data_IF_221228354845
#
_entry.id   IF_221228354845
#
_cell.length_a   1.000
_cell.length_b   1.000
_cell.length_c   1.000
_cell.angle_alpha   90.00
_cell.angle_beta   90.00
_cell.angle_gamma   90.00
#
_symmetry.space_group_name_H-M   'P 1'
#
loop_
_entity.id
_entity.type
_entity.pdbx_description
1 polymer ?
#
# COMPACT_ATOMS: atom_id res chain seq x y z
N UNK A 1 18.58 8.78 22.76
CA UNK A 1 17.76 9.29 22.78
C UNK A 1 17.21 10.34 21.96
N UNK A 2 16.13 10.57 21.51
CA UNK A 2 15.79 11.35 20.41
C UNK A 2 15.95 12.64 20.55
N UNK A 3 16.37 13.60 19.46
CA UNK A 3 17.16 15.05 19.45
C UNK A 3 15.61 15.85 19.34
N UNK A 4 14.67 15.42 18.90
CA UNK A 4 13.09 16.57 18.57
C UNK A 4 11.77 15.72 18.79
N UNK A 5 12.14 14.59 19.04
CA UNK A 5 10.89 13.44 19.73
C UNK A 5 10.90 13.54 21.20
N UNK A 6 9.70 13.91 21.39
CA UNK A 6 9.25 13.30 22.89
C UNK A 6 8.61 12.42 23.08
N UNK A 7 9.15 11.48 23.82
CA UNK A 7 8.76 9.80 24.13
C UNK A 7 7.88 10.59 25.21
N UNK A 8 6.52 9.90 25.39
CA UNK A 8 5.30 9.63 26.23
C UNK A 8 5.91 9.62 27.63
N UNK A 9 6.15 10.05 28.87
CA UNK A 9 6.28 9.55 30.36
C UNK A 9 5.51 8.14 30.04
N UNK A 10 4.00 8.41 29.85
CA UNK A 10 3.09 6.71 30.60
C UNK A 10 3.28 6.43 28.73
N UNK A 11 3.42 4.98 29.25
CA UNK A 11 2.65 4.01 28.04
C UNK A 11 4.28 2.73 27.64
N UNK A 12 4.06 2.26 26.95
CA UNK A 12 5.27 1.26 26.79
C UNK A 12 5.17 0.46 24.83
N UNK A 13 6.00 0.25 24.53
CA UNK A 13 6.25 -0.36 23.48
C UNK A 13 5.11 -1.43 23.24
N UNK A 14 4.88 -1.65 21.75
CA UNK A 14 4.29 -2.49 21.62
C UNK A 14 5.69 -3.51 20.89
N UNK A 15 5.73 -4.66 21.08
CA UNK A 15 7.02 -5.52 20.91
C UNK A 15 6.41 -6.72 20.10
N UNK A 16 7.55 -7.18 18.82
CA UNK A 16 6.79 -8.32 17.91
C UNK A 16 8.08 -9.63 18.54
N UNK A 17 7.47 -11.02 18.81
CA UNK A 17 7.59 -11.83 18.62
C UNK A 17 8.34 -12.88 17.63
N UNK A 18 9.03 -13.66 18.11
CA UNK A 18 9.96 -14.62 16.90
C UNK A 18 8.79 -14.90 15.88
N UNK A 19 7.57 -14.93 16.13
CA UNK A 19 6.60 -15.94 14.82
C UNK A 19 5.94 -15.03 14.48
N UNK A 20 6.15 -13.50 14.71
CA UNK A 20 5.48 -12.54 14.22
C UNK A 20 4.12 -12.00 15.29
N UNK A 21 3.61 -12.34 16.15
CA UNK A 21 2.76 -12.04 16.57
C UNK A 21 2.97 -10.86 17.88
N UNK A 22 2.34 -10.09 18.20
CA UNK A 22 2.08 -8.98 18.76
C UNK A 22 2.10 -8.76 20.23
N UNK A 23 2.57 -8.63 21.33
CA UNK A 23 2.94 -7.77 22.52
C UNK A 23 2.13 -6.62 22.89
N UNK A 24 0.50 -6.26 23.02
CA UNK A 24 0.59 -5.01 22.88
C UNK A 24 -0.10 -4.45 24.45
N UNK A 25 0.50 -3.29 24.93
CA UNK A 25 0.38 -3.24 26.19
C UNK A 25 -0.76 -2.48 26.50
N UNK A 26 -1.11 -2.36 27.52
CA UNK A 26 -2.63 -1.87 27.57
C UNK A 26 -2.74 -0.25 27.51
N UNK A 27 -1.75 0.48 27.47
CA UNK A 27 -1.28 1.64 27.12
C UNK A 27 -0.25 1.84 26.24
N UNK A 28 -0.30 1.12 24.78
CA UNK A 28 0.31 1.47 23.85
C UNK A 28 1.09 2.99 23.17
N UNK A 29 2.55 3.20 23.04
CA UNK A 29 2.76 4.01 22.63
C UNK A 29 2.60 3.78 20.94
N UNK A 30 1.61 5.28 20.14
CA UNK A 30 1.67 5.11 18.67
C UNK A 30 2.45 6.18 18.57
N UNK A 31 3.05 5.92 17.84
CA UNK A 31 4.04 7.19 16.55
C UNK A 31 2.72 7.80 16.13
N UNK A 32 2.86 9.04 15.56
CA UNK A 32 1.73 9.24 14.56
C UNK A 32 2.92 11.07 13.67
N UNK A 33 2.57 10.96 12.50
CA UNK A 33 2.95 11.60 11.66
C UNK A 33 1.46 12.64 11.35
N UNK A 34 1.24 14.22 11.64
CA UNK A 34 0.12 14.86 11.68
C UNK A 34 -0.04 15.06 9.96
N UNK A 35 0.91 15.25 8.77
CA UNK A 35 1.04 14.98 7.95
C UNK A 35 0.96 16.87 7.20
N UNK A 36 0.63 16.75 5.88
CA UNK A 36 0.69 18.30 5.31
C UNK A 36 -0.60 18.80 4.52
N UNK A 37 -1.03 19.99 4.56
CA UNK A 37 -2.08 20.50 3.98
C UNK A 37 -3.65 19.57 5.09
N UNK A 38 -4.33 19.13 4.72
CA UNK A 38 -5.26 18.71 5.40
C UNK A 38 -5.11 17.92 6.62
N UNK A 39 -3.75 17.05 6.16
CA UNK A 39 -3.22 16.49 7.80
C UNK A 39 -3.48 17.39 8.82
N UNK A 40 -3.59 18.67 8.75
CA UNK A 40 -3.73 19.27 10.34
C UNK A 40 -4.97 19.23 10.59
N UNK A 41 -6.01 18.81 9.65
CA UNK A 41 -7.32 19.30 9.99
C UNK A 41 -7.48 17.59 10.29
N UNK A 42 -7.29 16.98 9.65
CA UNK A 42 -7.75 14.93 9.78
C UNK A 42 -7.16 14.66 10.67
N UNK A 43 -5.86 14.76 11.27
CA UNK A 43 -5.36 14.11 12.56
C UNK A 43 -5.68 14.02 13.70
N UNK A 44 -5.87 15.37 14.29
CA UNK A 44 -6.66 15.60 15.48
C UNK A 44 -7.89 15.11 15.59
N UNK A 45 -8.42 15.19 14.64
CA UNK A 45 -9.92 14.28 14.42
C UNK A 45 -9.68 12.60 14.53
N UNK A 46 -8.84 12.09 13.78
CA UNK A 46 -8.50 10.92 13.77
C UNK A 46 -8.40 10.49 15.41
N UNK A 47 -7.07 11.59 16.30
CA UNK A 47 -6.74 10.79 17.33
C UNK A 47 -7.97 10.42 18.30
N UNK A 48 -9.04 11.63 18.28
CA UNK A 48 -10.10 11.56 18.89
C UNK A 48 -11.30 10.76 18.63
N UNK A 49 -11.07 10.55 17.70
CA UNK A 49 -11.83 9.17 17.49
C UNK A 49 -11.24 7.89 17.67
N UNK A 50 -10.44 7.95 17.53
CA UNK A 50 -9.64 6.29 18.11
C UNK A 50 -9.21 6.40 20.01
N UNK A 51 -9.25 7.20 20.29
CA UNK A 51 -9.18 7.06 21.71
C UNK A 51 -10.65 7.12 22.28
N UNK A 52 -11.64 7.69 21.45
CA UNK A 52 -13.22 7.58 21.82
C UNK A 52 -13.57 6.06 22.14
N UNK A 53 -12.86 5.26 20.77
CA UNK A 53 -13.34 4.08 20.26
C UNK A 53 -12.67 3.10 21.62
N UNK A 54 -11.67 3.70 21.95
CA UNK A 54 -10.39 2.46 22.49
C UNK A 54 -11.30 2.72 23.71
N UNK A 55 -11.66 4.11 24.66
CA UNK A 55 -12.14 4.06 26.11
C UNK A 55 -13.40 3.46 25.86
N UNK A 56 -13.97 3.22 24.40
CA UNK A 56 -15.69 2.32 24.81
C UNK A 56 -15.46 1.29 24.81
N UNK A 57 -14.50 0.56 23.71
CA UNK A 57 -14.30 -0.72 23.57
C UNK A 57 -13.74 -1.42 25.05
N UNK A 58 -12.96 -0.94 25.86
CA UNK A 58 -12.27 -1.08 26.98
C UNK A 58 -12.80 -0.48 28.37
N UNK A 59 -13.79 -0.23 28.13
CA UNK A 59 -14.71 0.74 29.37
C UNK A 59 -13.40 1.57 30.25
N UNK A 60 -12.60 2.09 29.34
CA UNK A 60 -11.38 3.06 29.90
C UNK A 60 -10.35 2.40 30.47
N UNK A 61 -9.93 1.15 30.53
CA UNK A 61 -8.99 0.38 31.25
C UNK A 61 -7.75 0.60 30.36
N UNK A 62 -8.08 0.55 28.95
CA UNK A 62 -6.89 0.93 27.80
C UNK A 62 -6.93 2.50 27.52
N UNK A 63 -5.56 2.77 27.00
CA UNK A 63 -5.48 3.80 26.41
C UNK A 63 -4.63 3.83 25.61
N UNK A 64 -4.42 5.02 24.11
CA UNK A 64 -2.86 5.18 24.08
C UNK A 64 -2.17 6.28 24.26
N UNK A 65 -1.00 6.09 24.20
CA UNK A 65 -0.07 7.31 24.21
C UNK A 65 0.38 7.73 22.79
N UNK A 66 -0.13 8.96 22.66
CA UNK A 66 0.12 9.38 21.00
C UNK A 66 2.01 9.79 21.04
N UNK A 67 2.29 9.61 20.41
CA UNK A 67 3.97 9.90 20.21
C UNK A 67 4.24 10.94 18.68
N UNK A 68 3.98 12.14 18.44
CA UNK A 68 4.25 12.87 17.42
C UNK A 68 5.85 12.81 17.27
N UNK A 69 5.77 12.31 15.95
CA UNK A 69 6.73 11.83 14.77
C UNK A 69 6.71 13.18 13.59
N UNK A 70 7.86 13.71 13.05
CA UNK A 70 7.95 14.46 11.78
C UNK A 70 8.45 13.72 10.53
N UNK A 71 7.52 14.66 9.35
CA UNK A 71 7.76 14.50 8.15
C UNK A 71 7.27 15.33 7.54
N UNK A 72 7.60 15.39 6.20
CA UNK A 72 6.95 16.84 5.32
C UNK A 72 7.21 17.72 5.77
N UNK A 73 6.37 18.86 5.38
CA UNK A 73 6.26 20.25 5.44
C UNK A 73 7.00 20.55 7.19
N UNK A 74 6.75 20.14 7.93
CA UNK A 74 6.18 20.23 9.42
C UNK A 74 7.48 19.64 9.70
N UNK A 75 8.48 18.94 8.97
CA UNK A 75 9.58 18.59 9.24
C UNK A 75 10.95 19.45 9.33
N UNK A 76 10.06 20.47 8.17
CA UNK A 76 11.37 21.30 7.60
C UNK A 76 11.86 22.12 8.74
N UNK A 77 10.08 22.43 8.76
CA UNK A 77 10.49 23.74 10.32
C UNK A 77 10.99 22.92 12.09
N UNK A 78 11.20 21.58 12.27
CA UNK A 78 11.56 21.45 13.14
C UNK A 78 13.10 20.83 12.85
N UNK A 79 13.55 20.41 11.61
CA UNK A 79 14.93 19.90 12.23
C UNK A 79 15.95 20.82 10.82
N UNK A 80 15.39 21.76 9.95
CA UNK A 80 15.49 22.77 9.08
C UNK A 80 15.26 22.62 7.78
N UNK A 81 15.07 23.55 6.65
CA UNK A 81 14.61 23.63 5.42
C UNK A 81 14.94 22.49 4.49
N UNK A 82 15.77 21.70 4.71
CA UNK A 82 16.33 20.36 3.32
C UNK A 82 15.84 19.49 4.20
N UNK A 83 15.00 19.33 5.49
CA UNK A 83 14.92 17.46 6.22
C UNK A 83 13.46 17.75 6.18
N UNK A 84 13.15 16.94 5.11
CA UNK A 84 11.97 16.56 4.70
C UNK A 84 11.41 15.01 5.62
N UNK A 85 12.69 14.31 6.02
CA UNK A 85 12.62 13.05 6.03
C UNK A 85 13.23 12.15 7.44
N UNK A 86 13.34 13.02 8.53
CA UNK A 86 14.89 12.83 9.81
C UNK A 86 15.18 11.11 10.01
N UNK A 87 16.16 10.90 10.23
CA UNK A 87 16.68 9.71 10.38
C UNK A 87 15.73 9.06 11.73
N UNK A 88 15.61 10.41 13.01
CA UNK A 88 14.98 10.04 13.94
C UNK A 88 13.82 9.32 13.82
N UNK A 89 12.92 9.83 12.93
CA UNK A 89 11.72 9.57 12.52
C UNK A 89 11.65 8.02 12.04
N UNK A 90 12.65 7.79 10.81
CA UNK A 90 12.78 6.24 10.22
C UNK A 90 12.93 5.20 11.63
N UNK A 91 14.13 5.85 12.67
CA UNK A 91 14.44 5.13 13.48
C UNK A 91 12.98 4.61 14.88
N UNK A 92 12.60 5.61 15.06
CA UNK A 92 11.26 5.56 15.50
C UNK A 92 9.76 4.52 15.10
N UNK A 93 9.88 4.42 14.07
CA UNK A 93 9.15 3.85 13.26
C UNK A 93 9.48 2.46 12.77
N UNK A 94 10.79 2.31 13.19
CA UNK A 94 11.34 0.56 13.25
C UNK A 94 11.29 0.35 15.01
N UNK A 95 11.58 1.11 15.51
CA UNK A 95 11.41 1.31 17.26
C UNK A 95 10.07 0.98 17.85
N UNK A 96 8.84 1.43 17.08
CA UNK A 96 7.81 1.14 17.93
C UNK A 96 6.40 0.52 17.07
N UNK A 97 7.41 -0.01 16.01
CA UNK A 97 6.12 -1.37 14.98
C UNK A 97 4.95 -0.77 14.40
N UNK A 98 4.00 -0.12 15.14
CA UNK A 98 2.74 0.48 14.65
C UNK A 98 2.78 1.97 14.77
N UNK A 99 2.43 2.51 13.60
CA UNK A 99 2.29 3.84 13.39
C UNK A 99 1.24 4.60 12.61
N UNK A 100 0.57 5.80 12.45
CA UNK A 100 -0.41 6.59 12.04
C UNK A 100 0.23 7.82 11.06
N UNK A 101 0.05 7.72 9.90
CA UNK A 101 0.08 9.02 9.07
C UNK A 101 -0.62 9.61 8.47
N UNK A 102 -0.42 10.96 8.54
CA UNK A 102 -1.46 11.64 8.02
C UNK A 102 -0.49 11.53 6.29
N UNK A 103 -1.52 12.66 5.20
CA UNK A 103 -0.80 12.74 4.11
C UNK A 103 0.61 13.43 3.84
N UNK A 104 1.52 12.94 3.12
CA UNK A 104 2.53 13.85 3.07
C UNK A 104 3.13 14.71 1.56
N UNK A 105 3.11 15.62 1.55
CA UNK A 105 3.55 16.65 0.00
C UNK A 105 5.19 15.68 -0.55
N UNK A 106 5.52 15.14 -1.41
CA UNK A 106 6.30 15.29 -2.67
C UNK A 106 6.75 16.28 -2.83
N UNK A 107 7.86 16.80 -2.35
CA UNK A 107 8.63 18.60 -2.97
C UNK A 107 8.89 18.32 -4.13
N UNK A 108 8.50 19.32 -4.78
CA UNK A 108 8.84 19.48 -6.12
C UNK A 108 10.32 20.51 -6.37
N UNK A 109 11.55 19.82 -7.22
CA UNK A 109 12.77 19.51 -7.02
C UNK A 109 13.82 19.25 -6.18
N UNK A 110 14.69 18.78 -6.27
CA UNK A 110 15.48 18.31 -5.58
C UNK A 110 16.08 16.98 -5.19
N UNK A 111 15.40 16.19 -6.04
CA UNK A 111 15.65 14.70 -5.92
C UNK A 111 15.33 13.91 -4.96
N UNK A 112 14.45 14.32 -4.15
CA UNK A 112 13.25 13.39 -3.49
C UNK A 112 12.48 13.09 -4.14
N UNK A 113 12.12 12.02 -4.77
CA UNK A 113 11.26 11.63 -5.46
C UNK A 113 9.94 11.14 -4.95
N UNK A 114 9.16 10.73 -3.85
CA UNK A 114 8.26 10.78 -2.80
C UNK A 114 8.26 10.37 -1.40
N UNK A 115 7.75 10.62 -0.55
CA UNK A 115 8.12 10.68 1.31
C UNK A 115 7.57 9.43 1.29
N UNK A 116 6.68 9.18 0.41
CA UNK A 116 6.04 8.01 0.76
C UNK A 116 5.78 6.42 0.26
N UNK A 117 7.20 6.70 -1.01
CA UNK A 117 8.07 5.78 -1.39
C UNK A 117 9.28 5.41 -0.79
N UNK A 118 10.00 6.84 -0.39
CA UNK A 118 11.04 6.23 0.72
C UNK A 118 10.83 5.69 1.98
N UNK A 119 9.43 5.91 2.82
CA UNK A 119 9.07 5.45 4.25
C UNK A 119 8.61 3.53 3.66
N UNK A 120 8.15 3.77 2.44
CA UNK A 120 7.90 2.10 2.30
C UNK A 120 9.04 1.02 1.79
N UNK A 121 10.04 2.00 1.38
CA UNK A 121 11.41 1.91 0.93
C UNK A 121 12.11 1.38 2.01
N UNK A 122 13.09 2.34 2.96
CA UNK A 122 13.60 2.07 3.83
C UNK A 122 12.92 1.52 5.20
N UNK A 123 11.51 1.30 5.18
CA UNK A 123 10.97 0.05 6.22
C UNK A 123 10.32 -1.28 5.15
N UNK A 124 10.92 -1.21 4.17
CA UNK A 124 10.92 -2.62 3.75
C UNK A 124 9.34 -2.98 3.54
N UNK A 125 8.17 -2.27 3.67
CA UNK A 125 6.72 -1.78 3.70
C UNK A 125 6.34 -2.68 2.53
N UNK A 126 6.48 -3.68 1.82
CA UNK A 126 6.19 -4.55 1.06
C UNK A 126 4.80 -5.09 0.29
N UNK A 127 3.54 -4.46 1.33
CA UNK A 127 2.48 -4.71 1.20
C UNK A 127 1.59 -3.38 1.32
N UNK A 128 0.99 -2.58 0.35
CA UNK A 128 0.07 -1.40 0.49
C UNK A 128 -1.40 -2.29 1.03
N UNK A 129 -1.88 -2.55 1.91
CA UNK A 129 -2.88 -2.68 2.05
C UNK A 129 -4.17 -2.09 1.86
N UNK A 130 -5.28 -1.94 1.11
CA UNK A 130 -6.49 -0.80 0.74
C UNK A 130 -7.57 -1.92 0.63
N UNK A 131 -8.38 -2.09 1.94
CA UNK A 131 -9.67 -2.19 1.72
C UNK A 131 -10.58 -1.38 1.26
N UNK A 132 -11.60 -1.84 0.33
CA UNK A 132 -12.89 -0.75 -0.29
C UNK A 132 -13.93 -1.42 -0.05
N UNK A 133 -14.67 -0.95 0.62
CA UNK A 133 -16.11 -1.11 0.64
C UNK A 133 -16.97 0.17 0.79
N UNK A 134 -18.42 0.28 0.58
CA UNK A 134 -19.48 0.89 0.85
C UNK A 134 -20.22 1.31 1.95
N UNK A 135 -19.91 2.06 2.18
CA UNK A 135 -20.51 2.62 3.74
C UNK A 135 -22.12 2.86 3.15
N UNK A 136 -23.32 2.85 3.94
CA UNK A 136 -24.83 2.89 3.77
C UNK A 136 -24.71 4.87 3.83
N UNK A 137 -25.62 5.74 2.97
CA UNK A 137 -25.25 6.69 3.17
C UNK A 137 -24.40 7.64 2.56
N UNK A 138 -23.55 7.33 2.03
CA UNK A 138 -22.30 8.05 1.01
C UNK A 138 -22.78 8.26 0.02
N UNK A 139 -22.66 8.85 -0.94
CA UNK A 139 -22.95 9.18 -1.93
C UNK A 139 -22.30 8.33 -3.26
N UNK A 140 -22.98 7.84 -4.58
CA UNK A 140 -21.97 6.58 -5.19
C UNK A 140 -22.18 6.77 -6.79
N UNK A 141 -21.23 6.90 -7.56
CA UNK A 141 -21.69 6.88 -9.04
C UNK A 141 -22.42 5.71 -9.77
N UNK A 142 -21.96 4.51 -8.81
CA UNK A 142 -22.89 3.38 -9.68
C UNK A 142 -23.87 2.95 -9.20
N UNK A 143 -24.77 1.91 -9.34
CA UNK A 143 -25.89 1.45 -9.22
C UNK A 143 -26.54 0.97 -7.32
N UNK A 144 -25.36 0.13 -7.66
CA UNK A 144 -25.39 -1.18 -6.50
C UNK A 144 -23.96 -1.00 -5.16
N UNK A 145 -23.63 0.39 -5.24
CA UNK A 145 -22.24 0.12 -4.31
C UNK A 145 -21.71 -0.75 -3.40
N UNK A 146 -22.97 -1.17 -2.73
CA UNK A 146 -22.72 -2.01 -2.05
C UNK A 146 -22.43 -3.60 -1.80
N UNK A 147 -22.32 -4.33 -3.27
CA UNK A 147 -21.81 -5.28 -4.28
C UNK A 147 -19.68 -4.91 -3.89
N UNK A 148 -19.67 -3.57 -3.72
CA UNK A 148 -18.00 -3.60 -3.99
C UNK A 148 -17.71 -3.62 -2.25
N UNK A 149 -16.89 -5.01 -2.13
CA UNK A 149 -16.63 -5.27 -0.76
C UNK A 149 -15.10 -6.08 -0.87
N UNK A 150 -14.30 -4.92 -1.57
CA UNK A 150 -12.79 -6.20 -1.90
C UNK A 150 -11.53 -5.38 -0.95
N UNK A 151 -10.26 -5.64 -0.90
CA UNK A 151 -9.41 -5.73 -0.08
C UNK A 151 -8.82 -5.70 -1.15
N UNK A 152 -7.54 -4.61 -1.63
CA UNK A 152 -6.46 -4.85 -2.57
C UNK A 152 -4.78 -5.07 -2.00
N UNK A 153 -4.36 -6.06 -1.76
CA UNK A 153 -2.91 -6.02 -1.54
C UNK A 153 -1.96 -5.94 -2.75
N UNK A 154 -1.51 -4.21 -2.90
CA UNK A 154 -1.00 -3.41 -3.86
C UNK A 154 0.90 -3.77 -3.35
N UNK A 155 1.86 -4.43 -4.23
CA UNK A 155 3.02 -4.83 -4.14
C UNK A 155 3.54 -3.33 -3.90
N UNK A 156 4.74 -2.99 -3.40
CA UNK A 156 4.60 -1.87 -3.26
C UNK A 156 5.91 -1.41 -2.75
N UNK A 157 7.27 -2.42 -3.60
CA UNK A 157 8.91 -2.10 -3.24
C UNK A 157 8.92 -2.22 -4.31
N UNK A 158 8.83 -2.43 -5.89
CA UNK A 158 8.90 -3.02 -7.11
C UNK A 158 8.26 -2.30 -7.97
N UNK A 159 8.31 -2.53 -9.13
CA UNK A 159 8.08 -2.23 -10.23
C UNK A 159 8.09 -0.74 -10.77
N UNK A 160 7.74 0.01 -11.55
CA UNK A 160 8.15 0.96 -12.18
C UNK A 160 8.28 2.46 -11.05
N UNK A 161 7.62 1.76 -9.96
CA UNK A 161 7.84 2.53 -8.37
C UNK A 161 9.25 2.60 -7.96
N UNK A 162 10.07 1.56 -8.22
CA UNK A 162 11.64 1.32 -8.23
C UNK A 162 12.57 2.48 -8.67
N UNK A 163 11.69 3.62 -9.32
CA UNK A 163 11.55 4.44 -9.78
C UNK A 163 13.19 4.95 -10.31
N UNK A 164 13.94 3.42 -11.22
CA UNK A 164 14.96 3.52 -12.12
C UNK A 164 14.62 4.31 -13.22
N UNK A 165 15.26 5.51 -13.66
CA UNK A 165 14.33 5.91 -14.71
C UNK A 165 15.71 6.83 -15.51
N UNK A 166 16.08 7.10 -16.78
CA UNK A 166 16.74 8.18 -17.00
C UNK A 166 16.29 8.79 -18.32
N UNK A 167 16.26 10.09 -17.68
CA UNK A 167 15.41 10.94 -19.10
C UNK A 167 16.19 11.11 -19.98
N UNK A 168 15.12 11.67 -21.45
CA UNK A 168 15.85 11.75 -22.48
C UNK A 168 17.06 12.71 -22.69
N UNK A 169 17.47 12.49 -23.72
CA UNK A 169 18.92 13.57 -23.85
C UNK A 169 20.18 13.06 -22.83
N UNK A 170 20.11 12.52 -21.85
CA UNK A 170 20.96 12.46 -20.80
C UNK A 170 22.03 11.52 -21.33
N UNK A 171 23.61 11.92 -20.49
CA UNK A 171 24.36 10.64 -21.06
C UNK A 171 24.30 9.11 -20.16
N UNK A 172 23.29 8.78 -19.67
CA UNK A 172 22.74 7.71 -18.89
C UNK A 172 22.25 7.08 -19.65
N UNK A 173 20.61 7.60 -20.46
CA UNK A 173 20.10 7.07 -21.33
C UNK A 173 20.55 6.72 -22.63
N UNK A 174 21.68 7.19 -22.67
CA UNK A 174 22.44 7.48 -24.32
C UNK A 174 23.07 6.08 -24.15
N UNK A 175 23.89 5.87 -23.04
CA UNK A 175 24.79 4.77 -22.51
C UNK A 175 23.55 3.39 -22.40
N UNK A 176 22.60 3.46 -22.28
CA UNK A 176 21.92 2.74 -21.51
C UNK A 176 21.07 2.12 -23.44
N UNK A 177 20.50 3.10 -23.71
CA UNK A 177 20.16 2.87 -24.94
C UNK A 177 21.03 1.91 -25.99
N UNK A 178 22.64 2.24 -26.01
CA UNK A 178 23.86 1.74 -26.64
C UNK A 178 24.06 0.87 -26.30
N UNK A 179 23.98 0.10 -25.20
CA UNK A 179 24.09 -0.96 -24.97
C UNK A 179 22.93 -2.26 -25.27
N UNK A 180 21.69 -1.41 -24.65
CA UNK A 180 20.50 -2.72 -25.32
C UNK A 180 20.57 -2.48 -26.75
N UNK A 181 20.95 -1.69 -27.54
CA UNK A 181 21.06 -1.88 -29.05
C UNK A 181 22.29 -2.86 -29.84
N UNK A 182 23.38 -2.21 -29.35
CA UNK A 182 24.78 -2.93 -29.25
C UNK A 182 25.14 -4.08 -28.91
N UNK A 183 24.41 -4.49 -27.57
CA UNK A 183 24.99 -5.93 -26.68
C UNK A 183 23.60 -6.66 -26.46
N UNK A 184 22.54 -6.29 -26.06
CA UNK A 184 21.32 -6.85 -26.18
C UNK A 184 20.22 -7.01 -27.95
N UNK A 185 20.75 -6.94 -28.63
CA UNK A 185 20.56 -6.84 -30.06
C UNK A 185 18.77 -6.06 -30.00
N UNK A 186 18.59 -4.88 -29.16
CA UNK A 186 17.16 -4.45 -29.19
C UNK A 186 17.14 -3.29 -30.24
N UNK A 187 16.10 -3.51 -31.25
CA UNK A 187 15.68 -2.79 -32.54
C UNK A 187 14.16 -1.95 -32.50
N UNK A 188 13.86 -2.25 -31.21
CA UNK A 188 12.41 -1.39 -31.18
C UNK A 188 12.22 -0.62 -30.44
N UNK A 189 13.26 0.23 -29.84
CA UNK A 189 13.09 1.73 -29.72
C UNK A 189 13.07 2.82 -30.96
N UNK A 190 12.06 3.36 -31.08
CA UNK A 190 11.51 3.90 -32.19
C UNK A 190 12.75 5.52 -32.74
N UNK A 191 12.25 5.73 -31.10
CA UNK A 191 13.04 7.43 -31.22
C UNK A 191 14.23 7.45 -30.34
N UNK A 192 15.49 6.61 -30.61
CA UNK A 192 16.56 6.44 -29.67
C UNK A 192 17.03 8.24 -29.10
N UNK A 193 17.54 9.30 -29.90
CA UNK A 193 17.79 10.46 -29.52
C UNK A 193 16.70 10.94 -28.52
N UNK A 194 15.45 10.26 -28.47
CA UNK A 194 14.33 11.52 -27.79
C UNK A 194 13.52 10.72 -26.85
N UNK A 195 14.18 9.68 -26.65
CA UNK A 195 13.62 8.69 -25.39
C UNK A 195 14.25 8.84 -24.21
N UNK A 196 13.16 8.77 -23.55
CA UNK A 196 13.26 8.53 -21.61
C UNK A 196 13.32 6.70 -21.67
N UNK A 197 14.30 6.09 -20.60
CA UNK A 197 13.77 4.92 -20.52
C UNK A 197 13.59 4.55 -18.88
N UNK A 198 12.61 3.93 -18.57
CA UNK A 198 12.04 3.63 -17.35
C UNK A 198 12.36 2.10 -17.14
N UNK A 199 12.33 1.34 -16.12
CA UNK A 199 13.46 -0.20 -15.47
C UNK A 199 11.95 -0.43 -14.66
N UNK A 200 11.41 -1.63 -14.85
CA UNK A 200 10.26 -2.23 -13.98
C UNK A 200 10.90 -3.62 -13.65
N UNK A 201 11.19 -3.96 -12.89
CA UNK A 201 11.70 -4.60 -11.90
C UNK A 201 11.21 -5.60 -11.01
N UNK A 202 10.59 -6.55 -11.56
CA UNK A 202 9.31 -7.50 -10.79
C UNK A 202 10.34 -9.06 -9.92
N UNK A 203 10.31 -9.02 -9.04
CA UNK A 203 11.03 -10.57 -8.83
C UNK A 203 9.91 -11.52 -8.21
N UNK A 204 11.06 -12.62 -8.19
CA UNK A 204 9.87 -14.22 -7.41
C UNK A 204 9.63 -13.44 -5.84
N UNK A 205 10.89 -13.09 -5.57
CA UNK A 205 10.37 -12.59 -3.44
C UNK A 205 9.37 -11.74 -3.61
N UNK A 206 9.54 -10.24 -4.04
CA UNK A 206 8.58 -10.04 -4.24
C UNK A 206 7.71 -10.11 -4.17
N UNK A 207 7.18 -10.89 -4.99
CA UNK A 207 5.67 -11.48 -5.67
C UNK A 207 5.12 -12.60 -4.49
N UNK A 208 5.87 -13.64 -4.44
CA UNK A 208 5.42 -14.39 -3.18
C UNK A 208 5.23 -13.81 -1.92
N UNK A 209 6.39 -13.15 -1.20
CA UNK A 209 5.88 -12.55 -0.04
C UNK A 209 4.81 -11.44 -0.22
N UNK A 210 4.11 -10.96 -1.39
CA UNK A 210 3.11 -10.07 -1.39
C UNK A 210 1.48 -11.39 -1.34
N UNK A 211 1.70 -12.42 -1.90
CA UNK A 211 0.73 -13.11 -2.73
C UNK A 211 0.23 -14.09 -1.44
N UNK A 212 1.80 -14.37 -0.34
CA UNK A 212 1.25 -15.28 0.43
C UNK A 212 0.84 -14.67 2.00
N UNK A 213 1.19 -13.36 2.09
CA UNK A 213 0.22 -12.57 2.58
C UNK A 213 -1.65 -12.23 1.90
N UNK A 214 -1.87 -11.81 1.13
CA UNK A 214 -2.89 -11.86 0.66
C UNK A 214 -3.83 -13.12 0.59
N UNK A 215 -3.75 -14.68 0.14
CA UNK A 215 -4.29 -15.68 0.89
C UNK A 215 -3.63 -15.85 1.98
N UNK A 216 -2.88 -15.37 3.23
CA UNK A 216 -3.19 -15.45 4.39
C UNK A 216 -4.16 -14.71 5.20
N UNK A 217 -4.77 -13.79 4.35
CA UNK A 217 -5.74 -12.53 4.74
C UNK A 217 -6.91 -13.16 4.67
N UNK A 218 -6.93 -14.60 3.27
CA UNK A 218 -8.18 -14.71 2.39
C UNK A 218 -8.56 -15.89 3.42
N UNK A 219 -7.70 -16.50 3.93
CA UNK A 219 -7.49 -17.89 5.00
C UNK A 219 -8.30 -16.92 6.31
N UNK A 220 -7.58 -15.95 7.07
CA UNK A 220 -8.05 -15.50 7.98
C UNK A 220 -9.51 -14.61 8.35
N UNK A 221 -9.52 -14.13 7.28
CA UNK A 221 -11.30 -13.39 7.15
C UNK A 221 -12.37 -14.17 6.41
N UNK A 222 -12.06 -15.39 5.90
CA UNK A 222 -12.86 -16.56 5.37
C UNK A 222 -13.56 -15.73 3.93
N UNK A 223 -12.35 -15.34 3.34
CA UNK A 223 -12.74 -14.54 1.48
C UNK A 223 -12.71 -15.74 0.60
N UNK A 224 -13.90 -15.75 -0.16
CA UNK A 224 -13.61 -16.98 -0.97
C UNK A 224 -12.51 -16.73 -2.04
N UNK A 225 -11.91 -15.95 -2.53
CA UNK A 225 -11.08 -15.96 -3.56
C UNK A 225 -10.00 -14.92 -3.28
N UNK A 226 -9.33 -15.04 -4.15
CA UNK A 226 -7.57 -14.50 -4.17
C UNK A 226 -7.51 -13.92 -5.91
N UNK A 227 -7.76 -13.00 -6.31
CA UNK A 227 -7.36 -12.44 -7.91
C UNK A 227 -6.15 -12.16 -8.57
N UNK A 228 -5.37 -12.58 -8.95
CA UNK A 228 -4.28 -12.02 -9.41
C UNK A 228 -4.12 -10.99 -10.67
N UNK A 229 -4.38 -9.58 -10.50
CA UNK A 229 -4.61 -8.72 -11.39
C UNK A 229 -2.70 -8.38 -12.21
N UNK A 230 -3.30 -8.36 -13.33
CA UNK A 230 -1.91 -8.58 -14.41
C UNK A 230 -2.39 -8.25 -15.78
N UNK A 231 -0.87 -7.43 -16.27
CA UNK A 231 -0.95 -7.14 -17.81
C UNK A 231 -0.05 -8.30 -18.78
N UNK A 232 -0.01 -9.78 -18.15
CA UNK A 232 0.63 -10.53 -18.29
C UNK A 232 1.01 -11.31 -19.77
N UNK A 233 -0.11 -10.69 -20.55
CA UNK A 233 -0.15 -11.04 -22.07
C UNK A 233 0.69 -10.01 -23.42
N UNK A 234 0.84 -8.86 -22.24
CA UNK A 234 1.86 -7.85 -23.11
C UNK A 234 3.12 -8.32 -22.14
N UNK A 235 3.46 -7.63 -21.00
CA UNK A 235 4.65 -7.63 -19.69
C UNK A 235 4.60 -9.24 -19.53
N UNK A 236 5.42 -9.86 -20.46
CA UNK A 236 5.19 -11.73 -20.11
C UNK A 236 6.42 -12.18 -19.39
N UNK A 237 7.18 -11.34 -19.06
CA UNK A 237 8.30 -11.95 -17.95
C UNK A 237 8.31 -10.98 -16.55
N UNK A 238 7.41 -9.86 -16.65
CA UNK A 238 7.39 -9.36 -15.37
C UNK A 238 5.89 -9.33 -14.76
N UNK A 239 4.90 -8.85 -15.20
CA UNK A 239 3.45 -9.23 -15.01
C UNK A 239 2.67 -10.78 -15.21
N UNK A 240 3.66 -11.42 -16.49
CA UNK A 240 3.22 -12.50 -16.80
C UNK A 240 3.68 -13.37 -15.59
N UNK A 241 4.97 -13.21 -15.02
CA UNK A 241 5.86 -14.19 -14.53
C UNK A 241 5.09 -13.34 -12.96
N UNK A 242 4.80 -12.53 -12.47
CA UNK A 242 4.36 -12.24 -11.03
C UNK A 242 3.14 -13.32 -11.46
N UNK A 243 2.42 -13.48 -12.41
CA UNK A 243 1.07 -14.33 -12.36
C UNK A 243 1.25 -15.70 -12.08
N UNK A 244 2.31 -16.14 -12.80
CA UNK A 244 2.96 -17.94 -12.55
C UNK A 244 3.30 -18.03 -11.48
N UNK A 245 4.14 -17.26 -10.84
CA UNK A 245 5.02 -16.86 -9.33
C UNK A 245 3.83 -17.40 -8.15
N UNK A 246 2.72 -16.52 -8.99
CA UNK A 246 1.64 -16.40 -7.39
C UNK A 246 0.84 -17.87 -7.37
N UNK A 247 0.64 -18.61 -8.55
CA UNK A 247 -0.04 -19.67 -8.98
C UNK A 247 1.12 -20.90 -8.04
N UNK A 248 2.12 -20.78 -8.73
CA UNK A 248 3.39 -21.80 -8.19
C UNK A 248 3.05 -22.06 -6.59
N UNK A 249 3.35 -20.52 -5.84
CA UNK A 249 2.89 -20.41 -4.22
C UNK A 249 2.14 -21.17 -4.08
N UNK A 250 0.78 -20.79 -4.53
CA UNK A 250 -0.82 -21.15 -4.08
C UNK A 250 -0.49 -23.20 -3.99
N UNK A 251 -0.21 -23.49 -5.19
CA UNK A 251 0.11 -24.89 -4.98
C UNK A 251 1.71 -25.57 -4.10
N UNK A 252 2.33 -25.27 -3.85
CA UNK A 252 3.88 -25.56 -3.29
C UNK A 252 3.07 -24.90 -1.82
N UNK A 253 2.38 -24.00 -0.99
CA UNK A 253 2.29 -23.60 0.38
C UNK A 253 1.16 -23.94 0.88
N UNK A 254 0.11 -23.97 -0.14
CA UNK A 254 -1.48 -23.95 0.06
C UNK A 254 -2.07 -25.05 -0.33
N UNK A 255 -1.09 -25.55 -1.27
CA UNK A 255 -1.91 -27.23 -1.50
C UNK A 255 -3.00 -26.76 -2.82
N UNK A 256 -3.28 -25.80 -3.39
CA UNK A 256 -4.13 -25.34 -4.33
C UNK A 256 -3.53 -26.55 -5.20
N UNK A 257 -5.30 -27.07 -5.75
CA UNK A 257 -5.46 -28.05 -6.91
C UNK A 257 -5.70 -27.46 -8.05
N UNK A 258 -5.74 -27.56 -9.44
CA UNK A 258 -5.97 -26.88 -10.40
C UNK A 258 -7.77 -27.22 -10.66
N UNK A 259 -8.37 -26.55 -11.08
CA UNK A 259 -9.63 -25.79 -11.92
C UNK A 259 -9.57 -25.79 -13.21
N UNK A 260 -10.11 -27.31 -13.52
CA UNK A 260 -10.46 -27.53 -14.82
C UNK A 260 -9.02 -27.58 -16.11
N UNK A 261 -8.12 -27.89 -15.24
CA UNK A 261 -6.92 -28.30 -16.24
C UNK A 261 -6.17 -26.52 -16.11
N UNK A 262 -6.38 -26.02 -15.14
CA UNK A 262 -5.76 -24.38 -14.55
C UNK A 262 -6.06 -23.35 -15.74
N UNK A 263 -5.29 -21.94 -15.45
CA UNK A 263 -4.09 -22.30 -14.18
C UNK A 263 -5.14 -21.84 -13.25
N UNK A 264 -6.33 -21.71 -12.69
CA UNK A 264 -7.26 -21.18 -11.81
C UNK A 264 -6.93 -22.64 -10.85
N UNK A 265 -6.36 -22.33 -9.87
CA UNK A 265 -6.96 -23.77 -8.80
C UNK A 265 -7.40 -22.85 -7.38
N UNK A 266 -7.85 -24.15 -6.41
CA UNK A 266 -8.31 -23.75 -4.95
C UNK A 266 -7.25 -24.42 -4.22
N UNK A 267 -7.72 -24.05 -2.77
CA UNK A 267 -7.71 -24.81 -1.70
C UNK A 267 -8.86 -25.22 -0.39
N UNK A 268 -8.57 -25.64 0.90
CA UNK A 268 -9.77 -25.55 1.40
C UNK A 268 -9.14 -24.34 2.51
N UNK A 269 -9.78 -23.75 3.14
CA UNK A 269 -9.39 -23.10 4.27
C UNK A 269 -9.43 -23.61 5.58
N UNK A 270 -8.17 -23.67 6.11
CA UNK A 270 -8.02 -24.58 6.72
C UNK A 270 -8.75 -24.41 8.47
N UNK A 271 -8.97 -23.08 8.18
CA UNK A 271 -9.99 -22.45 9.46
C UNK A 271 -11.36 -23.34 8.97
N UNK A 272 -11.86 -23.25 8.50
CA UNK A 272 -13.42 -23.10 8.01
C UNK A 272 -13.83 -24.19 7.04
N UNK A 273 -13.09 -25.16 6.49
CA UNK A 273 -13.43 -26.10 5.43
C UNK A 273 -14.23 -25.67 3.95
N UNK A 274 -14.02 -24.15 3.80
CA UNK A 274 -14.77 -23.46 2.47
C UNK A 274 -13.76 -23.48 1.22
N UNK A 275 -14.19 -23.38 0.55
CA UNK A 275 -12.69 -23.28 -0.87
C UNK A 275 -12.69 -21.89 -0.46
N UNK A 276 -11.12 -21.23 -0.92
CA UNK A 276 -10.43 -20.26 -1.69
C UNK A 276 -10.05 -20.48 -3.10
N UNK A 277 -11.05 -19.83 -4.10
CA UNK A 277 -10.12 -19.71 -5.38
C UNK A 277 -9.52 -18.89 -5.51
N UNK A 278 -8.16 -19.12 -6.25
CA UNK A 278 -7.11 -18.65 -6.55
C UNK A 278 -7.20 -18.35 -8.22
N UNK A 279 -7.36 -17.25 -8.27
CA UNK A 279 -8.02 -16.92 -9.79
C UNK A 279 -6.91 -15.61 -10.52
N UNK A 280 -6.61 -15.62 -11.95
CA UNK A 280 -6.44 -14.27 -12.02
C UNK A 280 -7.41 -13.52 -12.87
N UNK A 281 -6.57 -12.10 -13.69
CA UNK A 281 -7.77 -11.60 -14.78
C UNK A 281 -6.61 -10.57 -15.07
N UNK A 282 -6.89 -10.32 -16.31
CA UNK A 282 -6.09 -9.04 -17.07
C UNK A 282 -6.49 -7.83 -16.77
N UNK A 283 -5.79 -6.61 -16.12
CA UNK A 283 -5.75 -5.50 -15.72
C UNK A 283 -7.06 -4.57 -16.18
N UNK A 284 -7.00 -4.51 -17.62
CA UNK A 284 -7.79 -3.59 -18.51
C UNK A 284 -9.05 -4.44 -18.27
N UNK A 285 -9.68 -5.85 -18.17
CA UNK A 285 -10.84 -6.54 -18.10
C UNK A 285 -11.27 -6.47 -16.96
N UNK A 286 -10.31 -6.80 -15.63
CA UNK A 286 -10.41 -6.54 -14.37
C UNK A 286 -11.31 -5.16 -14.24
N UNK A 287 -10.63 -3.87 -14.44
CA UNK A 287 -11.41 -2.58 -14.67
C UNK A 287 -12.56 -2.19 -14.99
N UNK A 288 -13.43 -3.10 -16.15
CA UNK A 288 -14.52 -3.46 -16.64
C UNK A 288 -15.35 -4.21 -15.52
N UNK A 289 -14.54 -5.27 -15.10
CA UNK A 289 -15.51 -6.41 -14.12
C UNK A 289 -16.10 -5.75 -12.85
N UNK A 290 -14.96 -5.25 -12.27
CA UNK A 290 -15.48 -4.38 -10.55
C UNK A 290 -16.69 -3.44 -11.21
N UNK A 291 -16.80 -3.19 -12.16
CA UNK A 291 -18.22 -1.96 -12.26
C UNK A 291 -19.20 -3.31 -12.65
N UNK A 292 -18.99 -4.12 -13.54
CA UNK A 292 -20.06 -5.31 -13.76
C UNK A 292 -20.86 -5.94 -13.11
N UNK A 293 -19.25 -7.05 -12.74
CA UNK A 293 -19.24 -7.95 -11.57
C UNK A 293 -18.77 -8.00 -10.25
N UNK A 294 -18.60 -7.07 -9.60
CA UNK A 294 -18.13 -6.55 -8.31
C UNK A 294 -18.18 -7.46 -7.22
N UNK A 295 -19.21 -8.52 -7.25
CA UNK A 295 -19.19 -9.08 -5.82
C UNK A 295 -18.41 -10.65 -6.31
N UNK A 296 -17.97 -10.40 -7.53
CA UNK A 296 -17.40 -12.17 -7.83
C UNK A 296 -15.26 -11.75 -7.25
N UNK A 297 -15.18 -10.59 -6.86
CA UNK A 297 -13.93 -10.23 -6.20
C UNK A 297 -13.93 -10.31 -4.66
N UNK A 298 -13.11 -10.63 -4.23
CA UNK A 298 -12.25 -10.50 -2.52
C UNK A 298 -11.17 -9.77 -2.33
N UNK A 299 -10.44 -10.79 -2.25
CA UNK A 299 -8.59 -10.35 -2.05
C UNK A 299 -8.29 -10.06 -3.63
N UNK A 300 -7.22 -9.30 -4.03
CA UNK A 300 -6.96 -8.39 -5.10
C UNK A 300 -5.48 -8.58 -4.66
N UNK A 301 -4.68 -9.81 -5.35
CA UNK A 301 -3.11 -9.27 -5.26
C UNK A 301 -2.34 -9.23 -6.43
N UNK A 302 -1.78 -7.56 -6.59
CA UNK A 302 -1.38 -6.76 -8.23
C UNK A 302 -0.13 -6.11 -7.72
N UNK A 303 0.48 -5.62 -8.72
CA UNK A 303 1.78 -5.27 -8.91
C UNK A 303 1.66 -3.41 -8.56
N UNK A 304 2.69 -2.93 -8.47
CA UNK A 304 2.42 -1.65 -7.81
C UNK A 304 1.91 -0.93 -8.28
N UNK A 305 2.24 -0.26 -10.03
CA UNK A 305 1.34 0.13 -10.68
C UNK A 305 -0.17 0.17 -10.89
N UNK A 306 -0.28 -1.02 -11.24
CA UNK A 306 -1.85 -1.74 -11.11
C UNK A 306 -2.95 -1.10 -9.81
N UNK A 307 -2.16 -1.64 -8.83
CA UNK A 307 -2.44 -1.74 -7.44
C UNK A 307 -3.18 0.13 -6.99
N UNK A 308 -2.16 1.09 -7.50
CA UNK A 308 -2.61 2.52 -7.82
C UNK A 308 -3.77 2.60 -8.27
N UNK A 309 -3.92 2.33 -9.44
CA UNK A 309 -4.94 2.62 -10.49
C UNK A 309 -6.44 1.99 -9.76
N UNK A 310 -5.74 0.45 -9.79
CA UNK A 310 -7.40 -0.25 -9.38
C UNK A 310 -8.31 0.60 -7.97
N UNK A 311 -7.21 0.32 -6.86
CA UNK A 311 -7.79 1.37 -5.52
C UNK A 311 -8.36 2.47 -5.69
N UNK A 312 -8.05 3.19 -6.65
CA UNK A 312 -8.48 4.54 -6.56
C UNK A 312 -9.84 4.82 -7.51
N UNK A 313 -9.78 3.52 -8.47
CA UNK A 313 -10.96 3.69 -9.33
C UNK A 313 -11.92 2.30 -8.51
N UNK A 314 -12.10 2.24 -7.65
CA UNK A 314 -12.48 1.00 -6.59
C UNK A 314 -13.33 2.27 -5.62
N UNK A 315 -12.00 3.11 -4.92
CA UNK A 315 -12.75 3.81 -3.72
C UNK A 315 -13.40 4.60 -4.68
N UNK A 316 -13.25 4.99 -5.66
CA UNK A 316 -14.54 6.31 -6.82
C UNK A 316 -15.92 5.48 -6.83
N UNK A 317 -15.93 4.12 -6.82
CA UNK A 317 -17.14 3.48 -6.60
C UNK A 317 -18.25 3.24 -5.54
N UNK A 318 -17.12 3.80 -4.38
CA UNK A 318 -17.84 3.53 -2.61
C UNK A 318 -18.10 4.81 -2.18
N UNK A 319 -17.71 6.51 -2.96
CA UNK A 319 -17.85 7.37 -2.38
C UNK A 319 -16.95 8.18 -2.84
N UNK A 320 -15.53 7.91 -2.81
CA UNK A 320 -14.21 8.38 -2.92
C UNK A 320 -13.20 8.17 -2.41
N UNK A 321 -11.95 8.65 -2.73
CA UNK A 321 -10.57 8.25 -2.30
C UNK A 321 -10.38 8.86 -0.60
N UNK A 322 -11.55 10.01 -0.45
CA UNK A 322 -11.18 10.62 0.79
C UNK A 322 -11.69 9.91 1.93
N UNK A 323 -12.63 8.35 1.94
CA UNK A 323 -12.83 7.80 3.31
C UNK A 323 -11.78 6.34 2.64
N UNK A 324 -11.44 6.44 1.71
CA UNK A 324 -10.54 4.98 1.92
C UNK A 324 -9.07 5.05 2.33
N UNK A 325 -9.26 3.64 3.71
CA UNK A 325 -8.12 3.59 4.59
C UNK A 325 -6.72 3.14 3.96
N UNK A 326 -5.84 2.76 4.30
CA UNK A 326 -4.56 2.45 3.88
C UNK A 326 -3.81 1.81 4.86
N UNK A 327 -3.50 0.75 5.07
CA UNK A 327 -2.13 0.32 5.72
C UNK A 327 -0.67 0.07 4.63
N UNK A 328 0.56 0.46 5.02
CA UNK A 328 1.39 -0.19 4.29
C UNK A 328 2.19 -1.45 5.71
N UNK A 329 2.51 -2.47 5.15
CA UNK A 329 3.04 -3.39 5.95
C UNK A 329 4.27 -4.04 5.49
N UNK A 330 5.26 -4.32 6.54
CA UNK A 330 6.16 -5.67 6.73
C UNK A 330 5.46 -6.83 7.19
N UNK A 331 6.45 -7.47 7.58
CA UNK A 331 6.55 -8.69 8.59
C UNK A 331 6.35 -8.37 10.11
N UNK A 332 6.46 -7.20 10.24
CA UNK A 332 6.59 -6.63 11.52
C UNK A 332 6.75 -4.96 11.81
N UNK A 333 6.50 -4.23 10.67
CA UNK A 333 6.14 -3.06 11.04
C UNK A 333 4.68 -2.95 10.40
N UNK A 334 3.16 -1.84 10.82
CA UNK A 334 2.50 -1.56 10.15
C UNK A 334 2.03 0.01 10.39
N UNK A 335 2.14 0.78 9.34
CA UNK A 335 2.16 2.24 9.15
C UNK A 335 0.76 2.49 8.53
N UNK A 336 -0.46 2.43 8.97
CA UNK A 336 -1.50 2.97 8.74
C UNK A 336 -1.62 4.71 8.09
N UNK A 337 -2.84 4.75 7.22
CA UNK A 337 -2.73 6.18 6.49
C UNK A 337 -3.85 6.37 5.82
N UNK A 338 -4.33 7.87 5.32
CA UNK A 338 -5.05 8.34 4.50
C UNK A 338 -4.30 7.75 3.41
N UNK A 339 -5.38 7.56 2.32
CA UNK A 339 -4.93 7.03 1.26
C UNK A 339 -4.66 8.22 0.02
N UNK A 340 -5.68 9.45 0.32
CA UNK A 340 -5.87 10.26 -0.03
C UNK A 340 -4.41 11.40 -0.33
N UNK A 341 -4.08 12.38 -1.19
CA UNK A 341 -3.39 13.62 -1.10
C UNK A 341 -3.46 14.63 -0.42
N UNK A 342 -2.47 15.63 0.19
CA UNK A 342 -2.37 16.47 1.00
C UNK A 342 -3.57 18.08 0.48
N UNK A 343 -4.42 17.78 -0.71
CA UNK A 343 -5.06 18.70 -1.30
C UNK A 343 -4.99 19.95 -0.19
N UNK A 344 -4.07 20.88 -0.05
CA UNK A 344 -3.59 22.02 0.58
C UNK A 344 -4.60 23.42 0.43
N UNK A 345 -5.14 23.24 -0.52
CA UNK A 345 -5.94 24.48 -0.82
C UNK A 345 -7.79 23.89 -0.15
N UNK A 346 -7.68 22.97 0.56
CA UNK A 346 -8.71 22.70 1.44
C UNK A 346 -8.40 22.69 3.25
N UNK A 347 -7.28 22.79 3.34
CA UNK A 347 -6.60 22.93 4.75
C UNK A 347 -7.06 24.18 5.25
N UNK A 348 -7.26 23.68 6.68
CA UNK A 348 -8.10 24.58 7.66
C UNK A 348 -9.81 25.24 7.29
N UNK A 349 -10.23 24.56 6.53
CA UNK A 349 -11.52 25.06 5.68
C UNK A 349 -12.54 24.26 7.06
N UNK A 350 -13.76 24.59 6.79
CA UNK A 350 -14.72 23.55 7.97
C UNK A 350 -15.33 23.00 6.67
N UNK A 351 -14.75 21.63 6.46
CA UNK A 351 -15.04 20.77 5.34
C UNK A 351 -16.60 20.40 5.34
N UNK A 352 -17.09 20.56 6.25
CA UNK A 352 -19.03 20.57 6.54
C UNK A 352 -19.62 21.35 5.70
N UNK A 353 -19.15 22.28 5.14
CA UNK A 353 -19.93 23.17 4.18
C UNK A 353 -19.36 23.17 2.51
N UNK A 354 -18.85 22.07 2.18
CA UNK A 354 -18.01 21.49 0.81
C UNK A 354 -19.26 20.67 0.26
#
# INVERSE_FOLDING_TARGET
MYQHIQVPAEGKKITVNADFSLNVPDNPIIPFIEGDGTGVDISPVMIKVVDAAVAKAYAGKRKISWMEIYAGEKSTKVYGPDVWLPEETLKVLKDYVVSIKGPLTTPVGGGIRSLNVALRQELDLYVCLRPVRYFKGVPSPVREPEKTDMVIFRENSEDIYAGIEFAEGSDQVKKLIKFLQDEMGVKKIRFPETSGIGIKPVSIEGTERLVRKAIQYAIDNDKPSVTIVHKGNIMKYTEGGFRDWAYALAQKEFGAELIDGGPWCKFKNPKTGKDIVVKDSIADAFLQQILLRPAEYSVIATLNLNGDYISDALAAQVGGIGIAPGANLSDSIAMFEATHGTAPKYAGLSLIHI
#
